data_IF_209514585356
#
_entry.id   IF_209514585356
#
_cell.length_a   1.000
_cell.length_b   1.000
_cell.length_c   1.000
_cell.angle_alpha   90.00
_cell.angle_beta   90.00
_cell.angle_gamma   90.00
#
_symmetry.space_group_name_H-M   'P 1'
#
loop_
_entity.id
_entity.type
_entity.pdbx_description
1 polymer ?
#
# COMPACT_ATOMS: atom_id res chain seq x y z
N UNK A 1 -11.33 -25.16 11.41
CA UNK A 1 -10.89 -24.12 11.20
C UNK A 1 -11.70 -23.44 9.62
N UNK A 2 -11.70 -22.36 9.99
CA UNK A 2 -12.27 -21.53 8.81
C UNK A 2 -11.49 -21.53 7.43
N UNK A 3 -11.52 -22.28 6.47
CA UNK A 3 -11.05 -22.67 5.21
C UNK A 3 -9.06 -21.93 4.79
N UNK A 4 -8.65 -22.04 4.89
CA UNK A 4 -7.11 -21.49 4.47
C UNK A 4 -7.90 -20.68 3.01
N UNK A 5 -7.45 -19.72 2.62
CA UNK A 5 -7.40 -19.35 1.28
C UNK A 5 -6.69 -20.42 0.14
N UNK A 6 -7.08 -20.94 -0.40
CA UNK A 6 -6.46 -22.06 -1.54
C UNK A 6 -6.61 -20.95 -3.35
N UNK A 7 -5.32 -21.25 -3.74
CA UNK A 7 -5.63 -20.89 -4.97
C UNK A 7 -5.88 -21.23 -6.43
N UNK A 8 -5.76 -22.87 -5.76
CA UNK A 8 -6.08 -24.05 -7.29
C UNK A 8 -7.13 -23.39 -7.51
N UNK A 9 -8.32 -23.01 -7.33
CA UNK A 9 -9.58 -22.23 -7.84
C UNK A 9 -9.19 -20.96 -8.89
N UNK A 10 -8.02 -20.42 -8.58
CA UNK A 10 -8.08 -18.94 -9.31
C UNK A 10 -7.52 -19.24 -10.86
N UNK A 11 -8.36 -18.48 -11.63
CA UNK A 11 -7.88 -18.36 -13.17
C UNK A 11 -6.86 -18.65 -13.71
N UNK A 12 -6.51 -19.07 -14.72
CA UNK A 12 -4.44 -18.69 -15.63
C UNK A 12 -4.87 -17.05 -15.40
N UNK A 13 -3.42 -16.81 -15.48
CA UNK A 13 -3.14 -15.30 -15.24
C UNK A 13 -4.02 -14.55 -14.79
N UNK A 14 -4.38 -14.41 -13.42
CA UNK A 14 -4.81 -14.00 -12.12
C UNK A 14 -3.60 -13.69 -11.12
N UNK A 15 -3.72 -12.38 -11.12
CA UNK A 15 -2.78 -12.07 -10.05
C UNK A 15 -3.28 -12.39 -8.20
N UNK A 16 -2.84 -12.76 -7.53
CA UNK A 16 -3.42 -12.87 -6.42
C UNK A 16 -2.40 -12.16 -5.17
N UNK A 17 -3.41 -10.89 -4.94
CA UNK A 17 -2.69 -10.54 -3.46
C UNK A 17 -3.31 -10.58 -2.42
N UNK A 18 -2.09 -10.53 -1.55
CA UNK A 18 -2.36 -11.13 -0.53
C UNK A 18 -2.13 -9.87 0.87
N UNK A 19 -2.43 -10.64 1.85
CA UNK A 19 -2.26 -9.59 3.02
C UNK A 19 -1.47 -9.32 3.21
N UNK A 20 -0.39 -10.30 3.66
CA UNK A 20 1.08 -10.34 3.53
C UNK A 20 2.09 -11.20 2.98
N UNK A 21 3.58 -10.86 3.34
CA UNK A 21 4.36 -11.55 2.28
C UNK A 21 4.14 -12.82 2.92
N UNK A 22 4.02 -13.03 4.33
CA UNK A 22 4.12 -14.41 5.08
C UNK A 22 3.08 -15.26 3.97
N UNK A 23 1.56 -14.45 3.97
CA UNK A 23 0.91 -15.46 3.47
C UNK A 23 1.63 -15.68 2.12
N UNK A 24 1.28 -14.46 1.08
CA UNK A 24 2.12 -14.68 -0.01
C UNK A 24 2.87 -16.39 -0.30
N UNK A 25 3.93 -16.24 1.04
CA UNK A 25 5.28 -17.25 0.59
C UNK A 25 4.68 -18.72 0.68
N UNK A 26 3.42 -18.51 1.68
CA UNK A 26 2.79 -19.77 2.10
C UNK A 26 2.06 -20.49 0.81
N UNK A 27 1.15 -19.74 0.00
CA UNK A 27 -0.02 -19.84 -0.86
C UNK A 27 1.18 -20.24 -2.03
N UNK A 28 2.13 -19.59 -2.70
CA UNK A 28 3.33 -20.40 -3.33
C UNK A 28 3.64 -21.44 -3.08
N UNK A 29 4.41 -22.22 -1.79
CA UNK A 29 4.83 -23.25 -1.26
C UNK A 29 3.44 -24.41 -1.07
N UNK A 30 2.11 -23.77 -0.83
CA UNK A 30 1.24 -25.05 -0.95
C UNK A 30 0.83 -25.20 -2.33
N UNK A 31 0.64 -24.33 -3.09
CA UNK A 31 0.82 -24.60 -4.50
C UNK A 31 1.94 -25.00 -4.97
N UNK A 32 3.04 -25.26 -5.20
CA UNK A 32 4.29 -26.06 -5.51
C UNK A 32 3.90 -27.69 -4.82
N UNK A 33 3.58 -27.66 -3.82
CA UNK A 33 3.27 -28.84 -2.91
C UNK A 33 2.58 -29.62 -3.97
N UNK A 34 1.28 -29.15 -4.26
CA UNK A 34 -0.02 -29.01 -4.80
C UNK A 34 0.53 -29.50 -6.63
N UNK A 35 1.46 -28.94 -7.03
CA UNK A 35 1.83 -29.42 -8.41
C UNK A 35 3.03 -30.60 -8.09
N UNK A 36 3.45 -30.91 -7.29
CA UNK A 36 4.34 -31.85 -7.29
C UNK A 36 3.36 -33.15 -6.68
N UNK A 37 2.70 -33.01 -6.26
CA UNK A 37 1.68 -34.47 -6.03
C UNK A 37 0.55 -34.82 -6.93
N UNK A 38 0.72 -33.98 -7.53
CA UNK A 38 -0.36 -34.04 -9.05
C UNK A 38 0.95 -34.60 -10.56
N UNK A 39 2.80 -35.29 -9.72
CA UNK A 39 3.09 -35.83 -10.66
C UNK A 39 3.74 -34.34 -12.24
N UNK A 40 3.20 -33.34 -11.75
CA UNK A 40 4.29 -31.91 -12.49
C UNK A 40 5.09 -31.63 -12.56
N UNK A 41 5.84 -32.08 -13.62
CA UNK A 41 7.35 -31.67 -13.68
C UNK A 41 7.85 -30.20 -13.73
N UNK A 42 7.19 -29.58 -14.66
CA UNK A 42 6.88 -28.24 -14.72
C UNK A 42 5.92 -27.29 -14.57
N UNK A 43 5.45 -26.19 -13.77
CA UNK A 43 4.23 -25.61 -13.91
C UNK A 43 4.72 -24.34 -14.15
N UNK A 44 3.32 -23.44 -14.34
CA UNK A 44 3.84 -21.77 -14.40
C UNK A 44 3.42 -21.07 -12.45
N UNK A 45 4.39 -20.80 -12.53
CA UNK A 45 4.73 -20.24 -10.87
C UNK A 45 3.56 -19.01 -10.72
N UNK A 46 2.59 -19.13 -9.98
CA UNK A 46 1.62 -17.97 -10.00
C UNK A 46 2.21 -16.77 -9.21
N UNK A 47 1.42 -15.28 -9.84
CA UNK A 47 2.13 -14.60 -9.65
C UNK A 47 1.01 -14.48 -7.74
N UNK A 48 1.99 -14.33 -6.80
CA UNK A 48 1.42 -13.83 -5.64
C UNK A 48 2.24 -12.80 -4.82
N UNK A 49 1.63 -11.66 -4.66
CA UNK A 49 2.07 -10.38 -4.32
C UNK A 49 1.36 -9.72 -3.12
N UNK A 50 2.30 -9.35 -2.22
CA UNK A 50 1.09 -7.92 -1.64
C UNK A 50 0.80 -7.05 -1.99
N UNK A 51 -0.62 -7.03 -1.63
CA UNK A 51 -1.26 -5.27 -1.99
C UNK A 51 -0.29 -4.22 -2.31
N UNK A 52 0.57 -3.85 -1.31
CA UNK A 52 1.15 -2.53 -1.53
C UNK A 52 2.58 -2.71 -2.68
N UNK A 53 3.02 -3.89 -2.57
CA UNK A 53 3.96 -4.33 -3.06
C UNK A 53 3.94 -4.15 -4.74
N UNK A 54 2.56 -5.10 -5.00
CA UNK A 54 1.86 -4.62 -6.48
C UNK A 54 0.79 -3.32 -6.74
N UNK A 55 0.60 -2.11 -5.68
CA UNK A 55 0.49 -1.32 -6.23
C UNK A 55 1.59 -0.25 -6.69
N UNK A 56 2.48 -0.75 -6.39
CA UNK A 56 4.21 -0.13 -6.31
C UNK A 56 4.34 -0.74 -7.37
N UNK A 57 4.33 -1.73 -7.58
CA UNK A 57 4.44 -2.30 -9.08
C UNK A 57 3.90 -1.40 -10.37
N UNK A 58 2.76 -1.54 -10.30
CA UNK A 58 1.43 -0.95 -11.14
C UNK A 58 1.66 1.21 -11.13
N UNK A 59 2.33 1.55 -10.46
CA UNK A 59 2.59 3.00 -10.05
C UNK A 59 4.29 2.68 -11.04
N UNK A 60 5.19 2.17 -10.77
CA UNK A 60 6.48 2.28 -11.99
C UNK A 60 6.08 1.97 -13.37
N UNK A 61 5.23 1.21 -13.36
CA UNK A 61 4.99 0.25 -15.22
C UNK A 61 4.25 1.92 -15.96
N UNK A 62 2.83 2.39 -14.74
CA UNK A 62 2.00 3.49 -15.33
C UNK A 62 2.88 4.60 -15.40
N UNK A 63 4.14 5.01 -14.88
CA UNK A 63 5.77 6.26 -14.79
C UNK A 63 5.67 5.61 -16.27
N UNK A 64 6.37 4.52 -16.53
CA UNK A 64 7.28 4.23 -17.95
C UNK A 64 6.73 4.08 -19.09
N UNK A 65 5.04 3.71 -19.12
CA UNK A 65 4.20 3.54 -19.70
C UNK A 65 3.91 5.61 -20.63
N UNK A 66 4.18 6.64 -19.53
CA UNK A 66 3.86 7.76 -20.20
C UNK A 66 4.99 8.61 -19.57
N UNK A 67 6.39 8.48 -20.30
CA UNK A 67 7.65 9.13 -19.74
C UNK A 67 7.00 10.66 -20.11
N UNK A 68 6.84 11.10 -20.95
CA UNK A 68 6.34 12.23 -21.23
C UNK A 68 5.39 13.38 -20.51
N UNK A 69 5.35 12.46 -19.46
CA UNK A 69 4.09 13.03 -18.38
C UNK A 69 4.92 12.86 -17.07
N UNK A 70 5.25 14.11 -16.23
CA UNK A 70 5.58 14.28 -14.87
C UNK A 70 5.29 13.79 -14.38
N UNK A 71 6.24 12.38 -13.79
CA UNK A 71 4.99 11.39 -12.63
C UNK A 71 5.91 11.47 -11.48
N UNK A 72 5.54 11.38 -10.50
CA UNK A 72 6.29 12.16 -9.23
C UNK A 72 7.00 10.24 -9.12
N UNK A 73 8.56 10.52 -8.56
CA UNK A 73 8.90 9.59 -8.20
C UNK A 73 8.39 9.10 -6.71
N UNK A 74 8.54 7.17 -6.59
CA UNK A 74 8.18 6.56 -5.97
C UNK A 74 9.42 6.95 -4.57
N UNK A 75 8.98 6.93 -3.46
CA UNK A 75 10.06 6.87 -1.94
C UNK A 75 10.39 5.66 -1.82
N UNK A 76 11.42 5.01 -1.98
CA UNK A 76 11.69 3.91 -0.92
C UNK A 76 11.40 4.02 0.64
N UNK A 77 11.31 2.78 1.53
CA UNK A 77 10.81 3.28 2.36
C UNK A 77 11.93 4.17 3.16
N UNK A 78 12.84 3.34 3.22
CA UNK A 78 13.98 4.01 4.06
C UNK A 78 14.04 6.07 3.44
N UNK A 79 13.81 5.98 1.98
CA UNK A 79 13.94 7.67 1.70
C UNK A 79 12.38 8.31 2.47
N UNK A 80 11.23 7.55 2.65
CA UNK A 80 9.74 8.22 3.10
C UNK A 80 10.36 8.25 4.92
N UNK A 81 11.26 7.15 5.57
CA UNK A 81 11.40 7.98 7.05
C UNK A 81 12.48 8.67 6.97
N UNK A 82 13.68 8.63 6.49
CA UNK A 82 14.93 9.52 6.30
C UNK A 82 13.89 11.37 6.25
N UNK A 83 12.99 11.37 5.33
CA UNK A 83 12.29 12.42 5.42
C UNK A 83 11.49 12.72 6.35
N UNK A 84 10.67 11.99 7.13
CA UNK A 84 9.85 11.96 8.48
C UNK A 84 10.71 12.67 9.74
N UNK A 85 12.18 11.66 9.65
CA UNK A 85 13.52 11.93 10.77
C UNK A 85 13.37 13.96 10.39
N UNK A 86 13.76 14.00 9.54
CA UNK A 86 14.03 15.53 9.25
C UNK A 86 13.00 16.69 9.58
N UNK A 87 11.53 15.78 9.24
CA UNK A 87 10.58 16.40 9.23
C UNK A 87 10.18 17.08 10.70
N UNK A 88 10.01 16.14 11.95
CA UNK A 88 10.14 16.00 12.63
C UNK A 88 10.92 16.94 13.50
N UNK A 89 12.55 16.51 13.38
CA UNK A 89 13.64 16.89 14.15
C UNK A 89 13.30 18.65 14.01
N UNK A 90 13.07 18.75 12.73
CA UNK A 90 13.27 20.61 12.06
C UNK A 90 12.05 21.30 13.19
N UNK A 91 11.17 20.75 13.56
CA UNK A 91 10.03 20.79 14.25
C UNK A 91 10.03 21.63 15.57
N UNK A 92 9.26 22.44 15.87
CA UNK A 92 9.10 23.58 17.15
C UNK A 92 9.36 22.24 18.54
N UNK A 93 8.60 21.23 18.10
CA UNK A 93 8.14 20.10 19.10
C UNK A 93 9.56 19.42 19.74
N UNK A 94 10.49 19.37 18.53
CA UNK A 94 11.52 18.64 18.63
C UNK A 94 12.62 18.69 19.92
N UNK A 95 12.84 19.97 20.26
CA UNK A 95 12.97 20.06 21.91
C UNK A 95 12.21 19.56 23.26
N UNK A 96 11.04 19.42 23.08
CA UNK A 96 10.28 18.30 24.22
C UNK A 96 10.45 17.31 24.20
N UNK A 97 10.42 16.23 22.48
CA UNK A 97 10.35 15.17 22.12
C UNK A 97 11.69 13.99 22.80
N UNK A 98 11.12 12.69 23.84
CA UNK A 98 12.09 12.33 24.54
C UNK A 98 13.10 11.22 23.37
N UNK A 99 12.51 11.35 21.94
CA UNK A 99 12.99 10.64 20.93
C UNK A 99 12.44 10.80 20.11
N UNK A 100 13.42 11.58 18.90
CA UNK A 100 12.79 12.16 17.42
C UNK A 100 12.19 10.59 16.78
N UNK A 101 13.44 10.28 16.59
CA UNK A 101 13.31 9.41 15.65
C UNK A 101 11.82 8.13 15.88
N UNK A 102 11.78 7.74 17.34
CA UNK A 102 10.12 7.42 17.58
C UNK A 102 9.24 8.37 17.35
N UNK A 103 9.03 8.93 17.21
CA UNK A 103 7.82 9.89 16.85
C UNK A 103 7.68 10.25 15.28
N UNK A 104 9.15 10.49 14.76
CA UNK A 104 8.77 10.25 12.98
C UNK A 104 8.42 9.19 12.61
N UNK A 105 8.67 7.84 13.27
CA UNK A 105 8.16 6.44 12.85
C UNK A 105 6.67 6.68 13.31
N UNK A 106 6.08 7.18 14.56
CA UNK A 106 4.97 7.38 14.85
C UNK A 106 4.06 7.84 14.03
N UNK A 107 4.39 9.47 13.75
CA UNK A 107 3.90 9.74 12.45
C UNK A 107 3.40 9.42 11.26
N UNK A 108 4.81 8.54 10.61
CA UNK A 108 4.47 7.81 9.63
C UNK A 108 3.74 6.70 9.61
N UNK A 109 3.69 6.36 10.80
CA UNK A 109 2.58 5.13 11.02
C UNK A 109 0.93 5.84 11.02
N UNK A 110 0.57 7.10 11.40
CA UNK A 110 -0.01 7.53 11.73
C UNK A 110 -0.50 8.07 10.19
N UNK A 111 0.26 8.87 9.32
CA UNK A 111 0.04 9.08 7.86
C UNK A 111 -0.36 8.08 7.25
N UNK A 112 0.08 7.02 7.45
CA UNK A 112 -0.19 5.44 6.53
C UNK A 112 -1.86 4.99 7.28
N UNK A 113 -2.35 5.48 8.30
CA UNK A 113 -3.55 5.16 8.56
C UNK A 113 -4.50 6.40 8.40
N UNK A 114 -3.93 7.51 7.98
CA UNK A 114 -5.05 8.53 7.58
C UNK A 114 -5.11 8.22 6.20
N UNK A 115 -4.75 7.99 5.16
CA UNK A 115 -4.63 7.38 3.83
C UNK A 115 -5.28 5.83 3.95
N UNK A 116 -5.62 5.00 4.63
CA UNK A 116 -5.66 3.83 4.85
C UNK A 116 -7.29 3.97 5.18
N UNK A 117 -7.07 4.34 5.81
CA UNK A 117 -8.85 5.04 6.69
C UNK A 117 -9.54 6.09 5.52
N UNK A 118 -8.85 6.67 5.07
CA UNK A 118 -9.44 8.11 3.98
C UNK A 118 -9.65 9.27 5.12
N UNK A 119 -9.28 9.04 6.17
CA UNK A 119 -9.49 10.67 6.71
C UNK A 119 -8.34 11.56 6.57
N UNK A 120 -9.37 12.57 6.22
CA UNK A 120 -9.14 13.93 5.68
C UNK A 120 -7.80 14.30 6.65
N UNK A 121 -6.16 14.98 6.08
CA UNK A 121 -5.70 15.57 7.48
C UNK A 121 -5.88 16.76 8.69
N UNK A 122 -7.00 17.50 7.49
CA UNK A 122 -8.13 18.24 7.89
C UNK A 122 -8.64 18.34 9.16
N UNK A 123 -9.08 17.07 9.52
CA UNK A 123 -10.05 16.39 10.76
C UNK A 123 -8.85 15.99 11.95
N UNK A 124 -7.44 16.20 12.29
CA UNK A 124 -6.75 16.17 13.08
C UNK A 124 -6.93 17.43 13.74
N UNK A 125 -7.10 18.48 13.13
CA UNK A 125 -8.01 20.08 13.32
C UNK A 125 -8.97 19.74 14.84
N UNK A 126 -9.53 18.97 14.44
CA UNK A 126 -11.18 19.10 15.57
C UNK A 126 -10.27 18.46 16.78
N UNK A 127 -9.20 17.65 16.97
CA UNK A 127 -8.96 17.39 18.00
C UNK A 127 -8.13 18.35 18.46
N UNK A 128 -8.67 19.12 20.08
CA UNK A 128 -7.76 19.98 20.49
C UNK A 128 -6.75 19.60 21.99
N UNK A 129 -5.92 18.76 20.82
CA UNK A 129 -4.79 18.31 21.41
C UNK A 129 -3.44 18.49 21.36
N UNK A 130 -2.62 18.81 21.74
CA UNK A 130 -0.52 18.71 21.58
C UNK A 130 -0.05 17.73 20.72
N UNK A 131 -0.51 16.73 20.72
CA UNK A 131 -0.31 15.43 19.69
C UNK A 131 -0.61 15.72 18.43
N UNK A 132 -2.39 15.72 18.35
CA UNK A 132 -2.75 15.81 16.84
C UNK A 132 -2.66 17.44 16.26
N UNK A 133 -2.09 18.14 17.17
CA UNK A 133 -1.74 19.38 16.37
C UNK A 133 -0.30 19.04 15.72
N UNK A 134 0.84 18.68 16.46
CA UNK A 134 2.28 17.87 16.20
C UNK A 134 2.08 16.99 14.80
N UNK A 135 1.04 16.26 14.75
CA UNK A 135 0.89 15.29 13.97
C UNK A 135 0.35 15.78 12.74
N UNK A 136 -0.66 17.09 12.88
CA UNK A 136 -0.95 18.19 11.71
C UNK A 136 0.04 18.85 11.04
N UNK A 137 0.88 19.35 11.87
CA UNK A 137 2.07 19.80 11.55
C UNK A 137 3.04 19.45 10.55
N UNK A 138 3.24 18.45 11.22
CA UNK A 138 4.44 17.10 10.61
C UNK A 138 3.92 16.86 9.49
N UNK A 139 2.90 16.13 9.07
CA UNK A 139 2.08 15.34 7.95
C UNK A 139 1.99 16.60 6.81
N UNK A 140 1.52 17.92 6.98
CA UNK A 140 1.69 18.68 6.28
C UNK A 140 2.87 19.12 5.69
N UNK A 141 3.97 19.24 6.45
CA UNK A 141 5.78 19.41 6.24
C UNK A 141 5.83 18.36 5.49
N UNK A 142 5.64 17.25 5.97
CA UNK A 142 6.12 15.99 5.06
C UNK A 142 5.57 15.71 3.60
N UNK A 143 4.15 16.01 3.83
CA UNK A 143 3.09 16.37 2.42
C UNK A 143 3.98 17.60 1.56
N UNK A 144 4.85 18.69 1.80
CA UNK A 144 5.02 19.53 1.40
C UNK A 144 6.30 19.12 0.61
N UNK A 145 7.01 18.71 1.63
CA UNK A 145 8.70 18.17 1.27
C UNK A 145 8.67 17.10 0.30
N UNK A 146 7.69 15.97 0.11
CA UNK A 146 7.36 15.23 -0.82
C UNK A 146 6.69 16.18 -1.97
N UNK A 147 6.09 17.50 -2.17
CA UNK A 147 5.58 17.79 -3.38
C UNK A 147 7.09 18.84 -4.00
N UNK A 148 7.83 19.19 -2.94
CA UNK A 148 8.86 20.29 -3.16
C UNK A 148 10.12 18.80 -4.11
N UNK A 149 9.88 17.97 -3.96
CA UNK A 149 11.08 16.77 -4.54
C UNK A 149 10.44 16.08 -5.66
N UNK A 150 8.95 16.96 -6.44
CA UNK A 150 7.86 15.66 -6.67
C UNK A 150 7.89 14.14 -6.78
N UNK A 151 7.83 13.77 -5.28
CA UNK A 151 8.00 12.36 -4.70
C UNK A 151 6.95 12.41 -4.24
N UNK A 152 6.01 11.08 -4.35
CA UNK A 152 5.20 9.96 -3.61
C UNK A 152 5.74 9.26 -2.26
N UNK A 153 4.89 9.39 -1.50
CA UNK A 153 5.39 7.65 -0.52
C UNK A 153 3.74 6.88 -1.01
N UNK A 154 4.67 5.48 -0.30
CA UNK A 154 3.66 4.49 -0.23
C UNK A 154 2.42 4.41 0.21
N UNK A 155 2.38 5.36 0.80
CA UNK A 155 0.63 5.63 1.62
C UNK A 155 -0.24 6.53 0.43
N UNK A 156 0.48 7.23 -0.25
CA UNK A 156 -0.52 7.87 -1.11
C UNK A 156 -0.53 6.98 -2.58
N UNK A 157 -0.06 5.91 -2.68
CA UNK A 157 -0.12 5.18 -3.60
C UNK A 157 -1.87 4.79 -3.96
N UNK A 158 -2.49 4.21 -2.86
CA UNK A 158 -4.36 3.93 -2.71
C UNK A 158 -4.80 5.06 -3.58
N UNK A 159 -4.70 6.16 -3.10
CA UNK A 159 -5.17 8.20 -3.16
C UNK A 159 -4.72 8.30 -4.58
N UNK A 160 -3.81 7.62 -5.22
CA UNK A 160 -3.13 8.10 -6.89
C UNK A 160 -3.84 7.15 -7.48
N UNK A 161 -4.20 6.14 -7.51
CA UNK A 161 -5.00 4.81 -8.33
C UNK A 161 -6.45 5.12 -8.42
N UNK A 162 -6.41 5.79 -6.98
CA UNK A 162 -8.06 6.40 -7.18
C UNK A 162 -8.54 7.61 -8.04
N UNK A 163 -7.58 8.32 -7.74
CA UNK A 163 -7.54 10.03 -8.66
C UNK A 163 -7.56 10.44 -9.86
N UNK A 164 -6.39 8.73 -10.00
CA UNK A 164 -6.19 9.05 -12.02
C UNK A 164 -7.01 7.98 -12.49
N UNK A 165 -8.18 7.45 -12.02
CA UNK A 165 -8.73 6.58 -12.48
C UNK A 165 -8.46 5.03 -12.91
N UNK A 166 -7.48 4.42 -12.20
CA UNK A 166 -7.03 3.54 -12.39
C UNK A 166 -7.11 2.15 -12.61
N UNK A 167 -7.19 1.50 -13.83
CA UNK A 167 -7.76 -0.19 -13.86
C UNK A 167 -6.50 -0.99 -14.23
N UNK A 168 -6.63 -2.42 -13.40
CA UNK A 168 -5.72 -3.76 -13.76
C UNK A 168 -5.59 -4.06 -14.94
N UNK A 169 -4.32 -4.00 -15.78
CA UNK A 169 -4.44 -4.80 -17.00
C UNK A 169 -4.65 -6.58 -17.00
N UNK A 170 -4.54 -6.91 -15.67
CA UNK A 170 -4.47 -8.32 -15.31
C UNK A 170 -6.11 -8.46 -14.31
N UNK A 171 -6.52 -10.26 -14.48
CA UNK A 171 -7.35 -10.25 -13.36
C UNK A 171 -6.97 -10.24 -11.94
N UNK A 172 -7.37 -9.95 -11.17
CA UNK A 172 -6.77 -10.35 -9.76
C UNK A 172 -8.00 -11.16 -8.87
N UNK A 173 -7.54 -11.51 -7.79
CA UNK A 173 -7.64 -12.16 -6.65
C UNK A 173 -7.09 -11.49 -5.15
N UNK A 174 -8.08 -11.22 -4.59
CA UNK A 174 -7.77 -10.92 -3.09
C UNK A 174 -7.50 -12.08 -1.45
N UNK A 175 -6.55 -12.49 -1.51
CA UNK A 175 -6.50 -13.47 -0.72
C UNK A 175 -5.99 -13.09 0.96
N UNK A 176 -6.63 -13.60 1.81
CA UNK A 176 -6.37 -13.27 3.39
C UNK A 176 -6.18 -11.95 4.32
N UNK A 177 -7.57 -11.16 4.02
CA UNK A 177 -7.80 -9.85 4.45
C UNK A 177 -8.98 -10.24 5.00
N UNK A 178 -8.94 -9.94 6.54
CA UNK A 178 -10.17 -10.13 7.02
C UNK A 178 -10.76 -8.42 7.19
N UNK A 179 -10.14 -7.57 6.65
CA UNK A 179 -10.84 -6.22 6.40
C UNK A 179 -9.81 -5.61 5.30
N UNK A 180 -10.88 -5.29 4.50
CA UNK A 180 -10.78 -4.26 3.13
C UNK A 180 -10.62 -2.80 3.72
N UNK A 181 -9.33 -2.42 4.18
CA UNK A 181 -9.36 -1.10 4.71
C UNK A 181 -10.14 0.13 3.80
N UNK A 182 -10.60 1.17 3.87
CA UNK A 182 -11.43 2.29 2.91
C UNK A 182 -11.19 2.20 1.92
N UNK A 183 -9.39 2.61 1.76
CA UNK A 183 -8.77 2.75 0.59
C UNK A 183 -8.63 2.00 -0.24
N UNK A 184 -8.49 0.37 0.10
CA UNK A 184 -8.37 -0.60 -0.59
C UNK A 184 -10.19 -0.75 -1.13
N UNK A 185 -10.94 -0.69 -0.46
CA UNK A 185 -12.44 -1.11 -1.00
C UNK A 185 -12.85 -0.48 -1.76
N UNK A 186 -12.79 1.20 -2.13
CA UNK A 186 -12.43 2.13 -2.96
C UNK A 186 -12.01 1.35 -4.23
N UNK A 187 -11.17 1.22 -4.23
CA UNK A 187 -10.37 0.63 -5.44
C UNK A 187 -10.90 -0.90 -6.11
N UNK A 188 -11.36 -1.22 -5.25
CA UNK A 188 -11.71 -3.11 -5.38
C UNK A 188 -13.21 -3.15 -6.30
N UNK A 189 -13.79 -2.09 -5.13
CA UNK A 189 -15.35 -2.23 -5.88
C UNK A 189 -15.19 -1.39 -7.39
N UNK A 190 -14.40 -0.40 -7.75
CA UNK A 190 -14.45 0.22 -8.50
C UNK A 190 -13.76 -0.77 -10.03
N UNK A 191 -12.78 -1.65 -9.29
CA UNK A 191 -12.01 -2.84 -10.44
C UNK A 191 -13.28 -3.61 -10.76
N UNK A 192 -13.59 -4.40 -9.72
CA UNK A 192 -14.96 -4.88 -9.83
C UNK A 192 -16.17 -4.94 -11.08
N UNK A 193 -16.17 -3.88 -10.93
CA UNK A 193 -17.48 -3.80 -12.19
C UNK A 193 -16.25 -3.49 -13.78
N UNK A 194 -14.76 -3.37 -13.73
CA UNK A 194 -13.97 -3.48 -15.12
C UNK A 194 -13.02 -4.57 -15.13
N UNK A 195 -12.84 -5.34 -14.39
CA UNK A 195 -11.70 -6.37 -14.09
C UNK A 195 -12.42 -7.13 -13.53
N UNK A 196 -12.00 -8.44 -14.13
CA UNK A 196 -12.30 -9.75 -12.48
C UNK A 196 -11.77 -9.46 -11.46
N UNK A 197 -11.97 -9.03 -10.79
CA UNK A 197 -11.64 -9.19 -9.27
C UNK A 197 -12.62 -9.57 -8.11
N UNK A 198 -11.85 -10.97 -7.53
CA UNK A 198 -12.67 -11.80 -6.57
C UNK A 198 -12.25 -11.72 -5.77
N UNK A 199 -12.64 -11.44 -4.23
CA UNK A 199 -11.94 -11.72 -2.53
C UNK A 199 -12.26 -12.73 -2.59
N UNK A 200 -11.67 -14.01 -1.99
CA UNK A 200 -11.21 -15.02 -1.78
C UNK A 200 -12.05 -14.88 -0.23
N UNK A 201 -12.36 -16.14 0.48
CA UNK A 201 -13.03 -16.13 1.40
C UNK A 201 -11.80 -16.24 2.99
#
# INVERSE_FOLDING_TARGET
MPGDPTIDHVAPGTTILSASRRLAYALRLEHARAMQASGASVWRTPRILPWGAWLREQWLLERARRPQTPAARLLTPSQAQALWDEVVARSAAAEHLLNTEVAAQLAARSWRRLHDWRIPLAALREYRNPEAQALYDWATSFADACRQHDALDEASLAGWAETSGFLPGEPLALAGFDLLVPAMRVLVDRWQAHVRCTVLP
#
